data_IF_671090327655
#
_entry.id   IF_671090327655
#
_cell.length_a   1.000
_cell.length_b   1.000
_cell.length_c   1.000
_cell.angle_alpha   90.00
_cell.angle_beta   90.00
_cell.angle_gamma   90.00
#
_symmetry.space_group_name_H-M   'P 1'
#
loop_
_entity.id
_entity.type
_entity.pdbx_description
1 polymer ?
#
# COMPACT_ATOMS: atom_id res chain seq x y z
N UNK A 1 10.19 -22.48 -28.31
CA UNK A 1 9.23 -22.80 -27.35
C UNK A 1 9.68 -22.17 -25.65
N UNK A 2 8.40 -21.22 -25.84
CA UNK A 2 7.52 -20.89 -25.89
C UNK A 2 7.16 -19.27 -25.62
N UNK A 3 7.03 -18.31 -26.34
CA UNK A 3 6.46 -16.78 -25.81
C UNK A 3 4.83 -16.68 -26.44
N UNK A 4 4.33 -17.37 -26.55
CA UNK A 4 3.22 -16.62 -27.10
C UNK A 4 1.81 -16.16 -26.73
N UNK A 5 1.88 -16.73 -25.13
CA UNK A 5 0.90 -16.88 -24.08
C UNK A 5 0.18 -15.37 -24.14
N UNK A 6 0.65 -14.58 -24.20
CA UNK A 6 -0.03 -13.15 -23.72
C UNK A 6 -0.55 -12.09 -24.94
N UNK A 7 -1.06 -12.99 -25.96
CA UNK A 7 -1.76 -11.93 -26.63
C UNK A 7 -3.31 -12.25 -27.09
N UNK A 8 -3.86 -13.52 -26.60
CA UNK A 8 -5.43 -13.92 -26.33
C UNK A 8 -5.62 -12.44 -25.44
N UNK A 9 -6.95 -11.88 -26.06
CA UNK A 9 -8.29 -11.60 -25.10
C UNK A 9 -8.64 -11.98 -24.42
N UNK A 10 -8.67 -11.76 -22.87
CA UNK A 10 -9.19 -12.40 -22.14
C UNK A 10 -10.99 -12.96 -22.79
N UNK A 11 -11.18 -13.96 -22.39
CA UNK A 11 -12.22 -14.10 -22.99
C UNK A 11 -13.53 -13.48 -21.91
N UNK A 12 -14.03 -12.33 -22.69
CA UNK A 12 -15.33 -12.30 -22.10
C UNK A 12 -16.29 -13.16 -21.38
N UNK A 13 -15.75 -13.19 -20.19
CA UNK A 13 -16.57 -13.76 -19.16
C UNK A 13 -17.92 -13.17 -19.19
N UNK A 14 -19.37 -13.58 -19.22
CA UNK A 14 -20.57 -12.97 -19.34
C UNK A 14 -20.65 -11.71 -18.27
N UNK A 15 -20.41 -10.85 -18.20
CA UNK A 15 -20.37 -10.02 -17.29
C UNK A 15 -21.95 -10.46 -16.13
N UNK A 16 -21.64 -11.01 -15.32
CA UNK A 16 -23.26 -11.83 -14.61
C UNK A 16 -23.93 -9.96 -14.00
N UNK A 17 -25.06 -9.98 -13.97
CA UNK A 17 -26.10 -9.09 -13.43
C UNK A 17 -25.25 -8.57 -12.75
N UNK A 18 -24.65 -7.52 -12.80
CA UNK A 18 -24.04 -5.89 -12.54
C UNK A 18 -24.97 -5.86 -11.18
N UNK A 19 -25.02 -5.81 -9.92
CA UNK A 19 -25.86 -5.71 -8.86
C UNK A 19 -26.02 -4.06 -8.99
N UNK A 20 -27.16 -3.30 -9.07
CA UNK A 20 -27.21 -1.54 -9.29
C UNK A 20 -27.59 -1.37 -7.69
N UNK A 21 -26.53 -1.38 -6.52
CA UNK A 21 -26.62 -1.59 -5.07
C UNK A 21 -25.49 -0.08 -4.91
N UNK A 22 -25.50 0.56 -4.02
CA UNK A 22 -24.91 1.79 -3.83
C UNK A 22 -23.24 0.99 -3.18
N UNK A 23 -23.65 -0.33 -2.46
CA UNK A 23 -22.54 -0.95 -1.90
C UNK A 23 -22.07 -1.43 -2.96
N UNK A 24 -22.20 -2.02 -3.82
CA UNK A 24 -22.07 -2.76 -5.16
C UNK A 24 -20.50 -1.54 -6.15
N UNK A 25 -21.52 -0.46 -5.79
CA UNK A 25 -20.88 0.80 -6.86
C UNK A 25 -19.66 1.16 -6.21
N UNK A 26 -19.52 1.25 -5.01
CA UNK A 26 -18.36 1.59 -4.08
C UNK A 26 -17.06 0.67 -4.09
N UNK A 27 -17.26 -1.00 -4.33
CA UNK A 27 -16.84 -1.70 -4.47
C UNK A 27 -15.80 -2.09 -6.20
N UNK A 28 -16.55 -1.76 -6.87
CA UNK A 28 -16.50 -1.60 -7.91
C UNK A 28 -15.60 -0.35 -8.67
N UNK A 29 -15.73 0.71 -7.70
CA UNK A 29 -15.25 1.98 -7.64
C UNK A 29 -13.33 2.11 -7.09
N UNK A 30 -13.36 1.07 -5.91
CA UNK A 30 -12.37 1.09 -5.38
C UNK A 30 -11.51 -0.50 -5.92
N UNK A 31 -12.32 -1.36 -6.77
CA UNK A 31 -10.99 -2.31 -7.55
C UNK A 31 -10.77 -1.37 -8.81
N UNK A 32 -11.24 -0.41 -9.78
CA UNK A 32 -10.76 0.31 -10.52
C UNK A 32 -9.86 1.01 -9.99
N UNK A 33 -9.84 1.94 -8.43
CA UNK A 33 -8.80 2.52 -8.40
C UNK A 33 -7.68 1.85 -8.17
N UNK A 34 -7.84 0.23 -7.06
CA UNK A 34 -6.53 -0.23 -6.77
C UNK A 34 -6.37 -0.91 -8.04
N UNK A 35 -6.54 -0.87 -9.24
CA UNK A 35 -6.34 -1.46 -10.34
C UNK A 35 -5.55 -0.99 -11.36
N UNK A 36 -5.74 0.32 -11.08
CA UNK A 36 -5.61 1.42 -12.17
C UNK A 36 -3.63 1.69 -12.37
N UNK A 37 -3.23 1.54 -13.70
CA UNK A 37 -2.08 1.72 -14.25
C UNK A 37 -1.25 2.47 -13.74
N UNK A 38 -1.56 3.76 -13.01
CA UNK A 38 -1.01 4.88 -13.52
C UNK A 38 0.88 4.91 -12.67
N UNK A 39 1.50 3.80 -12.39
CA UNK A 39 2.99 3.70 -11.37
C UNK A 39 2.69 3.40 -9.94
N UNK A 40 1.82 4.38 -9.60
CA UNK A 40 1.86 3.88 -7.63
C UNK A 40 1.29 2.95 -7.66
N UNK A 41 2.31 3.03 -5.92
CA UNK A 41 1.61 1.63 -4.83
C UNK A 41 0.51 2.07 -4.33
N UNK A 42 -0.27 0.49 -4.20
CA UNK A 42 -1.47 0.70 -3.40
C UNK A 42 -1.39 1.81 -2.35
N UNK A 43 -0.92 1.39 -1.35
CA UNK A 43 -1.02 2.94 -0.23
C UNK A 43 -0.77 4.08 -0.39
N UNK A 44 -0.88 4.54 -1.41
CA UNK A 44 -0.19 5.84 -2.62
C UNK A 44 -1.33 6.03 -3.38
N UNK A 45 -2.00 5.52 -3.32
CA UNK A 45 -3.19 5.42 -4.00
C UNK A 45 -4.28 6.65 -3.36
N UNK A 46 -4.96 6.23 -2.02
CA UNK A 46 -5.43 7.59 -1.27
C UNK A 46 -4.73 8.51 -0.35
N UNK A 47 -4.97 9.78 -0.90
CA UNK A 47 -4.29 10.72 0.28
C UNK A 47 -4.37 9.99 1.78
N UNK A 48 -5.29 9.34 2.46
CA UNK A 48 -5.80 8.96 3.99
C UNK A 48 -4.52 8.18 4.11
N UNK A 49 -4.81 6.94 3.02
CA UNK A 49 -2.84 6.21 3.52
C UNK A 49 -1.96 6.43 3.37
N UNK A 50 -1.62 7.92 2.30
CA UNK A 50 -0.53 8.77 2.21
C UNK A 50 -0.14 9.02 3.66
N UNK A 51 -1.02 9.70 3.74
CA UNK A 51 -0.61 10.57 5.13
C UNK A 51 -0.24 8.93 6.41
N UNK A 52 -1.23 8.26 6.95
CA UNK A 52 -0.91 7.55 7.43
C UNK A 52 0.60 6.29 7.29
N UNK A 53 0.70 6.62 5.94
CA UNK A 53 1.90 6.11 5.59
C UNK A 53 3.13 7.06 6.40
N UNK A 54 3.05 8.26 6.08
CA UNK A 54 4.31 9.03 6.17
C UNK A 54 3.94 9.04 7.99
N UNK A 55 3.03 9.38 8.77
CA UNK A 55 2.45 8.93 9.91
C UNK A 55 3.49 8.06 10.58
N UNK A 56 3.21 6.52 10.09
CA UNK A 56 4.00 5.50 10.67
C UNK A 56 5.69 5.83 10.21
N UNK A 57 6.08 6.20 9.43
CA UNK A 57 7.42 6.50 9.31
C UNK A 57 7.84 7.54 10.06
N UNK A 58 7.54 8.56 10.27
CA UNK A 58 7.90 9.09 11.24
C UNK A 58 7.58 8.29 12.49
N UNK A 59 6.81 8.47 13.19
CA UNK A 59 6.83 7.55 14.83
C UNK A 59 8.10 6.71 14.20
N UNK A 60 8.29 6.22 13.73
CA UNK A 60 8.80 4.37 13.64
C UNK A 60 10.40 5.39 13.81
N UNK A 61 11.05 6.42 13.15
CA UNK A 61 12.00 6.73 12.78
C UNK A 61 12.44 7.68 14.07
N UNK A 62 11.39 8.23 14.73
CA UNK A 62 12.09 8.79 15.84
C UNK A 62 12.13 7.82 16.81
N UNK A 63 11.23 6.78 16.66
CA UNK A 63 11.40 6.04 18.07
C UNK A 63 12.38 4.64 17.82
N UNK A 64 13.48 5.19 16.58
CA UNK A 64 14.35 3.90 16.36
C UNK A 64 15.78 5.03 16.80
N UNK A 65 15.98 6.34 16.84
CA UNK A 65 16.63 7.65 16.54
C UNK A 65 16.49 7.32 18.39
N UNK A 66 15.64 7.38 19.25
CA UNK A 66 15.39 7.47 20.84
C UNK A 66 16.47 5.88 21.08
N UNK A 67 15.85 4.96 20.61
CA UNK A 67 16.42 3.43 21.05
C UNK A 67 17.86 3.33 20.84
N UNK A 68 18.42 4.32 19.53
CA UNK A 68 20.06 4.28 19.63
C UNK A 68 20.16 5.01 20.53
N UNK A 69 19.87 6.21 21.17
CA UNK A 69 20.40 7.06 21.67
C UNK A 69 20.91 6.18 22.92
N UNK A 70 19.64 5.62 23.51
CA UNK A 70 19.42 4.29 25.00
C UNK A 70 20.54 3.50 24.87
N UNK A 71 20.89 2.84 23.81
CA UNK A 71 21.69 2.45 23.83
C UNK A 71 23.13 3.19 23.96
N UNK A 72 23.18 3.99 22.75
CA UNK A 72 24.59 4.38 23.07
C UNK A 72 24.56 5.11 24.42
N UNK A 73 23.69 5.48 25.28
CA UNK A 73 23.89 6.04 26.95
C UNK A 73 24.17 4.82 27.74
N UNK A 74 23.85 3.37 27.37
CA UNK A 74 24.20 2.10 28.41
C UNK A 74 25.81 1.79 27.74
N UNK A 75 26.21 1.95 26.65
CA UNK A 75 27.56 1.40 25.81
C UNK A 75 28.67 2.35 26.56
N UNK A 76 28.86 3.51 26.89
CA UNK A 76 29.84 4.66 27.46
C UNK A 76 29.06 4.47 28.95
N UNK A 77 29.78 4.09 29.82
CA UNK A 77 30.02 3.77 31.45
C UNK A 77 30.05 5.28 32.02
N UNK A 78 28.85 5.50 32.47
CA UNK A 78 29.08 6.74 33.46
C UNK A 78 29.56 6.93 34.26
N UNK A 79 30.80 7.59 33.94
CA UNK A 79 31.79 8.14 35.20
C UNK A 79 31.33 9.00 36.07
N UNK A 80 30.95 8.64 37.30
CA UNK A 80 30.86 9.19 38.66
C UNK A 80 32.11 9.41 38.67
#
# INVERSE_FOLDING_TARGET
MVANSLKQPLPKQPMGIVPNDRAYRRILYLQHVMTRQDGLLVWQKFPSYRFAANAMLAISGAGFLYSLGLCASMAIPKKN
#
